data_IF_903266514276
#
_entry.id   IF_903266514276
#
_cell.length_a   1.000
_cell.length_b   1.000
_cell.length_c   1.000
_cell.angle_alpha   90.00
_cell.angle_beta   90.00
_cell.angle_gamma   90.00
#
_symmetry.space_group_name_H-M   'P 1'
#
loop_
_entity.id
_entity.type
_entity.pdbx_description
1 polymer ?
#
# COMPACT_ATOMS: atom_id res chain seq x y z
N UNK A 1 16.28 4.12 4.17
CA UNK A 1 15.00 3.57 3.74
C UNK A 1 14.72 2.78 2.65
N UNK A 2 14.34 1.05 2.70
CA UNK A 2 14.25 0.53 1.66
C UNK A 2 12.59 1.13 0.97
N UNK A 3 12.48 0.90 -0.11
CA UNK A 3 11.42 1.43 -0.91
C UNK A 3 11.23 -0.33 -1.40
N UNK A 4 10.19 -1.01 -1.43
CA UNK A 4 9.52 -2.42 -1.66
C UNK A 4 8.07 -2.26 -2.61
N UNK A 5 8.44 -2.56 -3.80
CA UNK A 5 7.41 -2.51 -4.80
C UNK A 5 6.62 -3.69 -4.90
N UNK A 6 5.60 -3.30 -4.84
CA UNK A 6 4.45 -4.95 -5.30
C UNK A 6 3.28 -4.58 -6.27
N UNK A 7 2.16 -5.66 -6.53
CA UNK A 7 1.33 -5.47 -7.26
C UNK A 7 -0.11 -6.06 -6.69
N UNK A 8 -1.25 -5.08 -7.33
CA UNK A 8 -2.34 -5.37 -6.34
C UNK A 8 -3.38 -5.64 -7.28
N UNK A 9 -4.50 -6.79 -7.23
CA UNK A 9 -5.41 -6.68 -8.37
C UNK A 9 -6.62 -5.47 -7.89
N UNK A 10 -6.98 -4.56 -8.72
CA UNK A 10 -8.26 -3.61 -7.99
C UNK A 10 -9.14 -3.52 -9.23
N UNK A 11 -10.75 -3.58 -9.73
CA UNK A 11 -11.37 -3.49 -10.59
C UNK A 11 -11.01 -4.40 -11.67
N UNK A 12 -10.90 -5.87 -11.85
CA UNK A 12 -10.79 -6.51 -12.42
C UNK A 12 -9.03 -6.45 -12.89
N UNK A 13 -8.22 -5.48 -12.78
CA UNK A 13 -6.78 -4.67 -13.64
C UNK A 13 -5.86 -4.79 -12.96
N UNK A 14 -4.58 -5.44 -12.72
CA UNK A 14 -3.35 -5.70 -11.83
C UNK A 14 -3.00 -4.18 -11.83
N UNK A 15 -2.42 -3.53 -10.53
CA UNK A 15 -1.91 -2.56 -10.26
C UNK A 15 -0.26 -1.96 -9.68
N UNK A 16 0.28 -1.30 -9.69
CA UNK A 16 1.32 -1.51 -9.11
C UNK A 16 1.26 -0.20 -7.44
N UNK A 17 2.65 -0.80 -6.57
CA UNK A 17 2.29 -0.09 -5.22
C UNK A 17 3.70 -0.30 -4.94
N UNK A 18 3.75 0.58 -4.00
CA UNK A 18 5.37 0.40 -3.63
C UNK A 18 4.77 1.50 -1.87
N UNK A 19 5.88 0.03 -1.23
CA UNK A 19 5.67 0.67 0.30
C UNK A 19 7.07 0.71 1.15
N UNK A 20 7.22 1.55 1.70
CA UNK A 20 8.43 1.66 2.93
C UNK A 20 7.86 2.07 4.61
N UNK A 21 8.66 1.63 4.90
CA UNK A 21 8.57 1.55 6.67
C UNK A 21 9.69 2.39 7.34
N UNK A 22 9.54 3.38 7.76
CA UNK A 22 9.52 4.02 8.90
C UNK A 22 9.12 4.12 9.99
N UNK A 23 9.88 4.03 11.12
CA UNK A 23 9.44 4.48 12.66
C UNK A 23 8.45 3.56 12.63
N UNK A 24 8.33 2.59 12.57
CA UNK A 24 7.04 1.85 12.91
C UNK A 24 5.70 1.96 12.46
N UNK A 25 5.84 2.66 11.46
CA UNK A 25 5.06 3.23 10.09
C UNK A 25 4.78 2.72 8.42
N UNK A 26 4.37 2.54 7.98
CA UNK A 26 4.13 2.09 6.91
C UNK A 26 3.74 3.08 5.98
N UNK A 27 4.14 3.51 5.02
CA UNK A 27 3.63 4.24 3.50
C UNK A 27 3.64 3.63 2.67
N UNK A 28 2.29 3.56 2.08
CA UNK A 28 2.26 3.26 0.88
C UNK A 28 1.95 4.49 -0.47
N UNK A 29 2.56 3.77 -1.25
CA UNK A 29 2.17 5.18 -2.50
C UNK A 29 1.76 3.88 -4.00
N UNK A 30 0.60 4.34 -4.55
CA UNK A 30 -0.06 3.71 -5.81
C UNK A 30 -0.21 4.86 -6.81
N UNK A 31 -1.05 4.63 -7.58
CA UNK A 31 -0.89 5.47 -8.77
C UNK A 31 -2.38 6.18 -8.43
N UNK A 32 -3.23 6.32 -7.48
CA UNK A 32 -4.24 6.56 -6.78
C UNK A 32 -4.00 7.65 -5.96
N UNK A 33 -2.64 7.66 -4.92
CA UNK A 33 -2.38 8.48 -4.07
C UNK A 33 -1.48 7.73 -3.01
N UNK A 34 -1.24 8.26 -1.70
CA UNK A 34 -0.68 7.79 -0.99
C UNK A 34 -1.45 7.58 0.85
N UNK A 35 -1.07 6.44 1.38
CA UNK A 35 -1.94 6.63 2.56
C UNK A 35 -0.56 5.93 3.24
N UNK A 36 -0.27 6.29 4.48
CA UNK A 36 0.53 5.74 5.50
C UNK A 36 -0.62 5.15 7.18
N UNK A 37 -0.20 4.53 7.99
CA UNK A 37 -0.55 3.76 9.29
C UNK A 37 0.49 3.04 9.99
N UNK A 38 0.80 2.76 11.15
CA UNK A 38 1.08 1.90 12.14
C UNK A 38 1.18 0.62 11.57
N UNK A 39 2.24 0.18 11.31
CA UNK A 39 2.48 -1.42 11.10
C UNK A 39 2.09 -2.26 12.07
N UNK A 40 1.86 -1.90 13.50
CA UNK A 40 1.67 -2.82 14.50
C UNK A 40 2.12 -4.50 14.22
N UNK A 41 1.38 -5.67 14.98
CA UNK A 41 1.87 -6.40 14.50
C UNK A 41 1.70 -7.46 13.19
N UNK A 42 1.08 -6.68 11.78
CA UNK A 42 0.34 -7.72 10.72
C UNK A 42 2.05 -7.60 10.03
N UNK A 43 1.84 -7.85 8.73
CA UNK A 43 3.03 -8.42 7.64
C UNK A 43 3.03 -7.42 7.14
N UNK A 44 3.78 -6.51 6.09
CA UNK A 44 3.67 -5.43 5.88
C UNK A 44 3.25 -4.99 4.11
N UNK A 45 3.66 -6.43 3.99
CA UNK A 45 2.70 -6.45 2.63
C UNK A 45 1.53 -6.87 2.46
N UNK A 46 0.85 -7.32 3.54
CA UNK A 46 -0.53 -7.42 3.70
C UNK A 46 -1.27 -6.11 4.16
N UNK A 47 -0.57 -5.30 5.17
CA UNK A 47 -1.12 -3.77 5.02
C UNK A 47 -0.95 -3.14 3.75
N UNK A 48 0.21 -3.51 2.88
CA UNK A 48 0.45 -2.65 1.96
C UNK A 48 -0.86 -3.00 1.05
N UNK A 49 -1.29 -4.02 0.60
CA UNK A 49 -2.08 -4.59 -0.45
C UNK A 49 -3.50 -3.66 0.64
N UNK A 50 -3.98 -4.10 1.46
CA UNK A 50 -5.08 -3.03 1.78
C UNK A 50 -5.35 -2.30 1.96
N UNK A 51 -4.29 -1.12 2.27
CA UNK A 51 -4.42 0.11 1.88
C UNK A 51 -3.89 0.59 0.62
N UNK A 52 -3.61 -0.08 -0.34
CA UNK A 52 -3.45 -0.16 -1.85
C UNK A 52 -4.79 -0.03 -2.65
N UNK A 53 -5.74 -1.18 -1.95
CA UNK A 53 -6.94 -1.43 -2.53
C UNK A 53 -8.14 -0.37 -1.91
N UNK A 54 -7.62 -0.01 -0.65
CA UNK A 54 -8.30 1.26 -0.14
C UNK A 54 -8.00 2.91 -0.95
N UNK A 55 -7.23 2.99 -1.62
CA UNK A 55 -7.00 4.32 -2.08
C UNK A 55 -7.54 4.19 -3.44
N UNK A 56 -7.30 2.79 -3.96
CA UNK A 56 -8.08 2.23 -5.33
C UNK A 56 -10.15 2.54 -5.67
N UNK A 57 -10.29 2.11 -4.25
CA UNK A 57 -11.91 2.36 -4.21
C UNK A 57 -11.87 3.75 -3.84
N UNK A 58 -10.93 4.32 -3.05
CA UNK A 58 -11.60 6.34 -2.30
C UNK A 58 -11.23 7.23 -3.76
N UNK A 59 -10.53 6.80 -5.13
CA UNK A 59 -10.54 7.20 -6.26
C UNK A 59 -11.57 6.93 -7.68
N UNK A 60 -11.91 5.62 -7.29
CA UNK A 60 -13.00 5.04 -7.97
C UNK A 60 -14.52 5.99 -7.41
#
# INVERSE_FOLDING_TARGET
MSKTSFTYEHGGRTHSGSHEISSGMIFVTTEFGQKKTQLGNLRAETLAGMLARELAREAS
#
